data_IF_989334588099
#
_entry.id   IF_989334588099
#
_cell.length_a   1.000
_cell.length_b   1.000
_cell.length_c   1.000
_cell.angle_alpha   90.00
_cell.angle_beta   90.00
_cell.angle_gamma   90.00
#
_symmetry.space_group_name_H-M   'P 1'
#
loop_
_entity.id
_entity.type
_entity.pdbx_description
1 polymer ?
#
# COMPACT_ATOMS: atom_id res chain seq x y z
N UNK A 1 17.22 5.00 -0.03
CA UNK A 1 16.40 4.32 1.16
C UNK A 1 16.28 2.95 -0.14
N UNK A 2 16.22 1.40 0.61
CA UNK A 2 15.77 0.38 0.17
C UNK A 2 14.46 0.37 -0.34
N UNK A 3 14.37 -0.24 -1.53
CA UNK A 3 13.10 0.26 -1.92
C UNK A 3 12.21 -1.65 -1.96
N UNK A 4 10.94 -1.74 -1.70
CA UNK A 4 9.97 -2.77 -2.60
C UNK A 4 9.17 -2.44 -3.77
N UNK A 5 8.44 -3.37 -4.34
CA UNK A 5 8.06 -3.45 -5.09
C UNK A 5 6.65 -4.31 -4.82
N UNK A 6 5.70 -4.70 -4.91
CA UNK A 6 4.88 -5.46 -5.05
C UNK A 6 3.41 -5.16 -5.98
N UNK A 7 3.08 -6.48 -7.18
CA UNK A 7 2.37 -6.28 -7.89
C UNK A 7 1.24 -7.21 -7.83
N UNK A 8 -0.11 -7.18 -7.90
CA UNK A 8 -1.13 -8.31 -7.77
C UNK A 8 -2.11 -8.16 -8.81
N UNK A 9 -2.05 -9.29 -9.55
CA UNK A 9 -2.80 -9.24 -10.87
C UNK A 9 -4.59 -9.47 -10.15
N UNK A 10 -5.42 -8.92 -11.09
CA UNK A 10 -6.83 -8.97 -11.38
C UNK A 10 -7.56 -8.66 -12.33
N UNK A 11 -8.76 -9.27 -12.69
CA UNK A 11 -10.05 -9.23 -13.36
C UNK A 11 -10.61 -8.23 -13.27
N UNK A 12 -10.50 -6.92 -12.57
CA UNK A 12 -11.71 -5.78 -12.28
C UNK A 12 -11.95 -4.83 -13.34
N UNK A 13 -11.93 -4.46 -13.17
CA UNK A 13 -11.84 -2.66 -14.17
C UNK A 13 -11.17 -1.96 -13.03
N UNK A 14 -11.06 -0.85 -13.88
CA UNK A 14 -9.72 0.03 -13.33
C UNK A 14 -10.39 0.91 -12.27
N UNK A 15 -11.75 1.69 -12.78
CA UNK A 15 -12.40 2.46 -11.81
C UNK A 15 -12.87 1.27 -10.64
N UNK A 16 -13.35 -0.28 -10.68
CA UNK A 16 -13.53 -0.54 -9.57
C UNK A 16 -12.13 -1.23 -8.42
N UNK A 17 -11.13 -1.64 -9.30
CA UNK A 17 -9.39 -1.60 -8.43
C UNK A 17 -9.26 -0.51 -7.32
N UNK A 18 -9.49 0.82 -8.28
CA UNK A 18 -9.61 1.88 -7.37
C UNK A 18 -9.98 2.34 -6.53
N UNK A 19 -11.78 1.77 -6.47
CA UNK A 19 -12.60 1.94 -5.22
C UNK A 19 -12.69 1.14 -4.53
N UNK A 20 -11.77 -0.49 -4.54
CA UNK A 20 -11.92 -1.31 -3.75
C UNK A 20 -10.34 -0.93 -2.85
N UNK A 21 -9.57 -0.30 -3.93
CA UNK A 21 -8.19 -0.10 -3.14
C UNK A 21 -8.20 1.28 -1.83
N UNK A 22 -9.27 2.32 -2.20
CA UNK A 22 -9.29 2.85 -1.47
C UNK A 22 -10.16 2.67 -0.22
N UNK A 23 -11.04 1.82 0.00
CA UNK A 23 -11.61 1.12 1.05
C UNK A 23 -10.92 0.07 1.50
N UNK A 24 -9.88 -0.29 1.10
CA UNK A 24 -8.86 -1.37 1.98
C UNK A 24 -8.18 -0.17 2.64
N UNK A 25 -7.74 0.95 2.60
CA UNK A 25 -6.93 2.15 2.98
C UNK A 25 -7.31 2.62 4.05
N UNK A 26 -8.74 2.67 3.87
CA UNK A 26 -9.50 3.41 5.45
C UNK A 26 -9.68 2.56 6.07
N UNK A 27 -9.60 1.07 5.92
CA UNK A 27 -9.86 -0.51 7.19
C UNK A 27 -8.36 -0.42 7.49
N UNK A 28 -7.47 -0.03 6.50
CA UNK A 28 -5.86 0.06 6.99
C UNK A 28 -5.67 0.87 8.04
N UNK A 29 -5.81 2.40 7.84
CA UNK A 29 -5.87 3.25 8.35
C UNK A 29 -6.48 2.78 9.66
N UNK A 30 -7.88 2.71 10.07
CA UNK A 30 -8.51 2.62 11.11
C UNK A 30 -8.43 1.19 11.88
N UNK A 31 -7.58 0.15 11.31
CA UNK A 31 -6.95 -1.03 11.97
C UNK A 31 -5.83 -0.73 12.85
N UNK A 32 -5.07 0.17 12.10
CA UNK A 32 -3.47 0.17 12.46
C UNK A 32 -3.77 1.92 13.10
N UNK A 33 -4.66 2.37 13.38
CA UNK A 33 -4.49 3.87 13.92
C UNK A 33 -3.38 4.09 14.77
N UNK A 34 -3.63 3.32 15.48
CA UNK A 34 -2.92 2.84 16.79
C UNK A 34 -0.93 2.91 16.78
N UNK A 35 -0.98 2.09 15.56
CA UNK A 35 0.83 1.87 15.10
C UNK A 35 0.97 2.99 14.13
N UNK A 36 0.39 3.79 13.33
CA UNK A 36 0.43 4.58 12.38
C UNK A 36 0.17 6.16 12.73
N UNK A 37 0.97 6.70 12.87
CA UNK A 37 0.89 8.65 12.96
C UNK A 37 1.45 9.42 11.57
N UNK A 38 1.25 10.32 11.60
CA UNK A 38 1.72 11.11 10.33
C UNK A 38 1.35 10.56 9.13
N UNK A 39 -0.09 10.08 8.64
CA UNK A 39 -0.60 9.12 7.62
C UNK A 39 -0.55 10.31 6.66
N UNK A 40 -0.47 10.15 5.43
CA UNK A 40 -0.65 11.66 4.12
C UNK A 40 -0.72 10.86 3.13
N UNK A 41 -1.81 10.95 2.48
CA UNK A 41 -2.70 10.30 1.35
C UNK A 41 -2.71 11.21 -0.13
N UNK A 42 -2.51 11.27 -1.25
CA UNK A 42 -2.78 12.14 -2.12
C UNK A 42 -2.86 11.07 -3.71
N UNK A 43 -4.14 11.20 -3.61
CA UNK A 43 -4.80 10.45 -4.80
C UNK A 43 -4.97 11.57 -6.18
N UNK A 44 -4.28 10.98 -7.26
CA UNK A 44 -4.05 11.44 -8.40
C UNK A 44 -4.42 10.68 -9.55
N UNK A 45 -5.80 10.62 -9.85
CA UNK A 45 -6.74 10.15 -11.12
C UNK A 45 -6.60 7.95 -10.42
N UNK A 46 -5.55 7.32 -11.01
CA UNK A 46 -5.48 5.47 -10.29
C UNK A 46 -4.47 5.61 -9.54
N UNK A 47 -3.71 6.52 -9.05
CA UNK A 47 -2.28 6.63 -8.37
C UNK A 47 -2.84 7.30 -6.85
N UNK A 48 -1.97 7.02 -5.75
CA UNK A 48 -2.23 7.17 -4.64
C UNK A 48 -0.62 7.28 -4.07
N UNK A 49 -0.39 8.60 -4.01
CA UNK A 49 1.48 8.62 -2.66
C UNK A 49 0.77 8.24 -1.63
N UNK A 50 1.28 7.56 -0.96
CA UNK A 50 1.21 7.59 0.68
C UNK A 50 2.20 7.83 1.46
N UNK A 51 2.19 8.01 2.55
CA UNK A 51 3.19 8.44 3.71
C UNK A 51 3.20 8.58 5.51
N UNK A 52 3.61 7.29 5.81
CA UNK A 52 3.40 7.41 7.16
C UNK A 52 4.27 7.35 7.86
N UNK A 53 4.15 7.00 9.25
CA UNK A 53 4.98 7.03 10.24
C UNK A 53 4.40 5.52 11.28
N UNK A 54 5.25 4.67 11.39
CA UNK A 54 4.62 3.63 12.26
C UNK A 54 6.17 2.94 12.92
N UNK A 55 6.27 2.97 14.11
CA UNK A 55 7.58 2.07 15.27
C UNK A 55 8.36 3.11 15.22
N UNK A 56 8.63 4.52 14.51
CA UNK A 56 9.41 5.89 14.48
C UNK A 56 10.07 5.61 13.23
N UNK A 57 9.56 4.49 12.64
CA UNK A 57 10.00 4.61 11.22
C UNK A 57 8.85 5.52 10.06
N UNK A 58 10.00 6.35 9.43
CA UNK A 58 8.49 6.85 8.30
C UNK A 58 8.82 6.11 6.77
N UNK A 59 7.80 5.75 6.11
CA UNK A 59 7.64 4.85 5.21
C UNK A 59 6.80 5.75 4.33
N UNK A 60 7.03 5.73 2.77
CA UNK A 60 6.42 6.36 1.59
C UNK A 60 6.35 5.32 0.39
N UNK A 61 5.15 5.58 -0.21
CA UNK A 61 5.49 4.99 -1.79
C UNK A 61 4.11 5.40 -2.26
N UNK A 62 3.69 4.69 -3.40
CA UNK A 62 3.05 4.80 -4.17
C UNK A 62 2.14 3.38 -4.67
N UNK A 63 0.50 3.72 -4.87
CA UNK A 63 0.20 2.74 -5.01
C UNK A 63 -0.20 3.07 -6.46
N UNK A 64 -0.31 1.67 -7.90
CA UNK A 64 -1.09 2.26 -8.95
C UNK A 64 -2.24 1.37 -9.10
N UNK A 65 -3.16 1.55 -9.34
CA UNK A 65 -4.27 0.31 -9.63
C UNK A 65 -4.49 0.67 -10.82
N UNK A 66 -4.21 -0.17 -12.08
CA UNK A 66 -4.18 -0.49 -13.23
C UNK A 66 -5.28 -1.30 -13.35
N UNK A 67 -5.52 -1.30 -14.79
CA UNK A 67 -6.94 -1.85 -15.70
C UNK A 67 -6.37 -3.50 -14.82
N UNK A 68 -5.35 -4.00 -14.99
CA UNK A 68 -5.01 -5.79 -14.99
C UNK A 68 -4.51 -5.69 -13.64
N UNK A 69 -3.79 -5.19 -13.45
CA UNK A 69 -3.68 -5.08 -12.16
C UNK A 69 -3.36 -4.15 -10.86
N UNK A 70 -2.86 -4.18 -9.26
CA UNK A 70 -2.99 -3.48 -8.62
C UNK A 70 -0.91 -3.12 -8.55
N UNK A 71 -0.15 -2.23 -8.42
CA UNK A 71 1.30 -2.46 -8.24
C UNK A 71 1.74 -1.13 -6.80
N UNK A 72 1.90 -1.62 -6.29
CA UNK A 72 2.81 -0.96 -4.55
C UNK A 72 4.04 -0.60 -4.81
N UNK A 73 4.93 0.42 -4.99
CA UNK A 73 6.48 0.60 -4.76
C UNK A 73 6.72 1.25 -3.81
N UNK A 74 6.95 1.10 -2.51
CA UNK A 74 7.24 1.64 -1.50
C UNK A 74 9.29 1.62 -0.89
N UNK A 75 9.41 2.90 0.00
CA UNK A 75 10.61 3.05 0.20
C UNK A 75 10.96 3.02 1.54
N UNK A 76 11.86 2.00 2.74
CA UNK A 76 11.47 2.14 4.00
C UNK A 76 13.23 2.12 4.10
N UNK A 77 13.08 2.93 5.45
CA UNK A 77 14.91 3.01 5.91
C UNK A 77 15.63 1.74 6.55
N UNK A 78 16.73 2.29 6.43
CA UNK A 78 17.52 0.77 6.10
C UNK A 78 17.48 -0.23 7.43
N UNK A 79 16.73 0.54 8.67
CA UNK A 79 16.88 -0.29 10.31
C UNK A 79 15.44 -0.83 9.85
N UNK A 80 14.73 -0.58 8.95
CA UNK A 80 13.30 -1.55 8.42
C UNK A 80 13.52 -2.42 7.92
N UNK A 81 15.06 -2.74 7.30
CA UNK A 81 15.28 -4.14 5.95
C UNK A 81 15.06 -5.46 6.14
N UNK A 82 14.92 -5.93 7.69
CA UNK A 82 14.56 -7.05 8.58
C UNK A 82 13.30 -7.41 8.16
N UNK A 83 12.22 -6.44 8.18
CA UNK A 83 10.44 -6.24 7.94
C UNK A 83 10.61 -6.01 6.65
N UNK A 84 11.74 -6.11 5.23
CA UNK A 84 10.76 -5.91 4.20
C UNK A 84 10.03 -7.34 3.69
N UNK A 85 10.72 -8.16 3.91
CA UNK A 85 9.74 -9.20 3.27
C UNK A 85 8.30 -9.33 4.00
N UNK A 86 8.24 -9.16 4.87
CA UNK A 86 6.88 -9.42 5.45
C UNK A 86 5.97 -8.58 5.46
N UNK A 87 6.35 -6.91 5.25
CA UNK A 87 5.87 -5.99 4.64
C UNK A 87 5.39 -6.41 3.58
N UNK A 88 5.99 -6.93 2.72
CA UNK A 88 5.74 -7.22 0.89
C UNK A 88 4.69 -8.27 1.23
N UNK A 89 5.04 -9.80 2.10
CA UNK A 89 3.98 -10.67 1.85
C UNK A 89 2.35 -9.81 2.67
N UNK A 90 2.62 -8.83 3.51
CA UNK A 90 1.29 -8.53 4.28
C UNK A 90 0.59 -7.85 3.15
N UNK A 91 1.00 -6.65 2.57
CA UNK A 91 0.51 -5.77 1.57
C UNK A 91 -0.15 -7.12 0.40
N UNK A 92 0.63 -7.91 0.14
CA UNK A 92 0.38 -8.95 -1.39
C UNK A 92 -1.10 -9.48 -1.08
N UNK A 93 -0.57 -9.92 0.70
CA UNK A 93 -2.21 -10.97 1.01
C UNK A 93 -3.39 -9.96 1.02
N UNK A 94 -3.36 -9.10 1.70
CA UNK A 94 -4.61 -7.69 1.54
C UNK A 94 -4.70 -7.38 0.58
N UNK A 95 -3.90 -7.25 -0.46
CA UNK A 95 -4.28 -6.74 -1.73
C UNK A 95 -5.20 -7.86 -2.24
N UNK A 96 -4.48 -8.90 -2.22
CA UNK A 96 -4.90 -10.24 -3.41
C UNK A 96 -6.91 -10.51 -2.19
N UNK A 97 -6.49 -10.59 -0.96
CA UNK A 97 -8.32 -10.23 -0.64
C UNK A 97 -8.91 -9.55 -0.72
N UNK A 98 -8.70 -8.41 -1.45
CA UNK A 98 -9.92 -7.62 -1.93
C UNK A 98 -9.76 -7.30 -3.07
N UNK A 99 -8.65 -7.71 -3.81
CA UNK A 99 -9.06 -7.69 -5.82
C UNK A 99 -9.21 -9.30 -6.21
N UNK A 100 -9.27 -10.10 -5.46
CA UNK A 100 -10.22 -11.73 -5.62
C UNK A 100 -11.80 -11.06 -5.92
#
# INVERSE_FOLDING_TARGET
MPRFSVEVPHSLTQEEAVGRVQGLLQRVKDKYQDQVSELEEAWTDNVLAFKFKTYGFKIGGKLTAAANNVKIDGELPIAAMMFKGRIEQTIRDELAKRLA
#
